data_IF_652395419642
#
_entry.id   IF_652395419642
#
_cell.length_a   1.000
_cell.length_b   1.000
_cell.length_c   1.000
_cell.angle_alpha   90.00
_cell.angle_beta   90.00
_cell.angle_gamma   90.00
#
_symmetry.space_group_name_H-M   'P 1'
#
loop_
_entity.id
_entity.type
_entity.pdbx_description
1 polymer ?
#
# COMPACT_ATOMS: atom_id res chain seq x y z
N UNK A 1 -14.16 -5.41 2.67
CA UNK A 1 -15.10 -5.30 3.70
C UNK A 1 -16.43 -4.70 3.57
N UNK A 2 -16.31 -3.63 2.78
CA UNK A 2 -17.82 -2.97 2.40
C UNK A 2 -18.34 -3.54 1.39
N UNK A 3 -18.62 -4.45 0.58
CA UNK A 3 -19.25 -4.93 -0.33
C UNK A 3 -20.12 -3.44 -1.30
N UNK A 4 -21.31 -3.73 -1.86
CA UNK A 4 -22.59 -2.83 -2.29
C UNK A 4 -21.70 -2.59 -3.90
N UNK A 5 -21.26 -3.20 -4.31
CA UNK A 5 -19.65 -2.83 -5.13
C UNK A 5 -20.49 -2.29 -6.65
N UNK A 6 -21.59 -2.31 -6.50
CA UNK A 6 -22.31 -1.83 -7.97
C UNK A 6 -23.64 -0.62 -7.69
N UNK A 7 -23.60 -0.35 -5.93
CA UNK A 7 -24.62 0.35 -5.63
C UNK A 7 -24.74 2.32 -5.28
N UNK A 8 -25.49 2.79 -5.52
CA UNK A 8 -25.85 4.27 -4.94
C UNK A 8 -24.41 4.98 -6.08
N UNK A 9 -23.53 4.27 -7.13
CA UNK A 9 -23.68 5.33 -8.15
C UNK A 9 -21.69 5.00 -7.99
N UNK A 10 -21.13 4.09 -7.30
CA UNK A 10 -19.91 3.61 -7.55
C UNK A 10 -19.80 3.09 -8.76
N UNK A 11 -18.55 3.41 -9.30
CA UNK A 11 -18.23 2.56 -10.12
C UNK A 11 -16.98 1.48 -9.84
N UNK A 12 -16.47 0.12 -10.83
CA UNK A 12 -15.27 -0.29 -10.53
C UNK A 12 -14.28 0.18 -9.96
N UNK A 13 -13.23 -0.57 -9.45
CA UNK A 13 -12.04 -0.27 -9.19
C UNK A 13 -11.21 -1.34 -9.86
N UNK A 14 -10.37 -1.44 -9.94
CA UNK A 14 -9.41 -2.36 -10.49
C UNK A 14 -9.21 -3.74 -9.49
N UNK A 15 -9.79 -3.99 -8.88
CA UNK A 15 -10.01 -5.16 -7.80
C UNK A 15 -11.65 -5.68 -8.25
N UNK A 16 -12.31 -4.93 -8.52
CA UNK A 16 -13.56 -5.52 -9.14
C UNK A 16 -13.82 -5.99 -10.68
N UNK A 17 -13.11 -5.67 -11.51
CA UNK A 17 -12.30 -5.78 -12.93
C UNK A 17 -11.74 -7.50 -12.49
N UNK A 18 -10.46 -7.66 -11.23
CA UNK A 18 -10.35 -8.21 -11.38
C UNK A 18 -10.32 -9.63 -11.03
N UNK A 19 -11.39 -9.30 -10.30
CA UNK A 19 -12.30 -10.43 -9.52
C UNK A 19 -12.94 -11.02 -10.68
N UNK A 20 -13.95 -10.13 -11.39
CA UNK A 20 -14.77 -10.67 -12.35
C UNK A 20 -14.12 -11.01 -13.47
N UNK A 21 -12.75 -11.08 -14.07
CA UNK A 21 -12.03 -11.65 -15.07
C UNK A 21 -11.39 -13.37 -14.61
N UNK A 22 -12.07 -13.60 -12.97
CA UNK A 22 -11.72 -14.85 -12.92
C UNK A 22 -10.76 -14.89 -12.23
N UNK A 23 -9.98 -14.27 -11.76
CA UNK A 23 -8.40 -14.32 -11.64
C UNK A 23 -8.29 -14.68 -9.37
N UNK A 24 -9.89 -14.91 -9.00
CA UNK A 24 -9.81 -14.80 -7.61
C UNK A 24 -10.49 -16.04 -7.14
N UNK A 25 -10.51 -16.96 -8.48
CA UNK A 25 -11.34 -18.54 -8.48
C UNK A 25 -13.00 -18.94 -8.21
N UNK A 26 -13.59 -17.93 -8.69
CA UNK A 26 -14.91 -17.60 -8.33
C UNK A 26 -15.40 -16.71 -7.10
N UNK A 27 -14.86 -16.38 -6.17
CA UNK A 27 -15.03 -15.45 -5.29
C UNK A 27 -15.24 -13.87 -6.19
N UNK A 28 -15.56 -12.84 -5.07
CA UNK A 28 -15.59 -11.74 -5.21
C UNK A 28 -15.95 -10.75 -4.31
N UNK A 29 -15.13 -8.95 -4.43
CA UNK A 29 -16.00 -8.42 -3.17
C UNK A 29 -17.60 -7.60 -3.37
N UNK A 30 -18.17 -8.50 -4.23
CA UNK A 30 -19.39 -7.85 -4.36
C UNK A 30 -20.19 -7.80 -3.50
N UNK A 31 -20.46 -8.43 -2.08
CA UNK A 31 -20.91 -8.36 -0.96
C UNK A 31 -20.02 -8.48 -0.14
N UNK A 32 -18.99 -8.98 0.15
CA UNK A 32 -17.78 -8.79 1.07
C UNK A 32 -18.78 -9.40 2.81
N UNK A 33 -18.43 -8.31 4.03
CA UNK A 33 -18.99 -8.16 5.01
C UNK A 33 -20.34 -7.27 4.91
N UNK A 34 -20.45 -7.22 3.71
CA UNK A 34 -21.51 -6.08 4.23
C UNK A 34 -21.48 -5.26 4.63
N UNK A 35 -20.34 -4.48 5.18
CA UNK A 35 -20.18 -3.64 6.01
C UNK A 35 -20.94 -1.98 5.49
N UNK A 36 -21.12 -1.85 4.37
CA UNK A 36 -21.73 -0.83 3.43
C UNK A 36 -22.81 -0.78 4.36
N UNK A 37 -23.67 -1.47 4.44
CA UNK A 37 -25.20 -1.57 5.05
C UNK A 37 -24.87 -2.05 6.38
N UNK A 38 -24.04 -2.73 7.21
CA UNK A 38 -24.16 -2.96 8.62
C UNK A 38 -22.66 -2.51 9.44
N UNK A 39 -22.64 -1.17 9.07
CA UNK A 39 -21.79 -0.33 9.62
C UNK A 39 -21.63 0.14 11.08
N UNK A 40 -22.79 -0.09 11.62
CA UNK A 40 -23.26 -0.06 12.65
C UNK A 40 -23.26 -1.08 13.44
N UNK A 41 -23.39 -2.39 13.34
CA UNK A 41 -22.98 -3.41 13.83
C UNK A 41 -21.75 -4.10 13.86
N UNK A 42 -21.22 -3.51 13.07
CA UNK A 42 -19.56 -4.03 12.90
C UNK A 42 -19.08 -2.77 14.03
N UNK A 43 -19.20 -1.61 14.15
CA UNK A 43 -19.26 -0.14 15.17
C UNK A 43 -19.58 -0.73 16.55
N UNK A 44 -20.78 -1.42 17.32
CA UNK A 44 -21.25 -2.13 17.87
C UNK A 44 -20.47 -2.98 18.42
N UNK A 45 -19.84 -4.22 17.79
CA UNK A 45 -18.68 -4.88 18.19
C UNK A 45 -17.25 -4.24 18.38
N UNK A 46 -17.01 -3.34 18.05
CA UNK A 46 -15.91 -2.56 18.13
C UNK A 46 -15.79 -2.03 19.44
N UNK A 47 -16.79 -1.14 20.32
CA UNK A 47 -17.16 -1.02 21.23
C UNK A 47 -17.43 -2.18 22.07
N UNK A 48 -17.94 -3.02 21.88
CA UNK A 48 -18.29 -4.35 22.94
C UNK A 48 -16.65 -4.97 23.00
N UNK A 49 -15.79 -4.74 22.49
CA UNK A 49 -14.44 -5.13 22.23
C UNK A 49 -13.68 -4.40 22.97
N UNK A 50 -13.89 -3.16 23.16
CA UNK A 50 -13.39 -1.80 23.97
C UNK A 50 -12.16 -1.33 23.01
N UNK A 51 -12.25 -1.20 21.64
CA UNK A 51 -11.56 -0.58 20.47
C UNK A 51 -11.13 0.82 20.81
N UNK A 52 -10.35 1.72 20.75
CA UNK A 52 -9.92 2.94 21.29
C UNK A 52 -9.94 3.50 19.57
N UNK A 53 -9.69 2.76 18.73
CA UNK A 53 -9.37 3.50 17.11
C UNK A 53 -9.96 2.33 16.45
N UNK A 54 -10.46 2.97 15.15
CA UNK A 54 -10.98 1.94 14.12
C UNK A 54 -10.30 2.73 12.84
N UNK A 55 -9.37 1.67 12.36
CA UNK A 55 -8.04 1.93 10.60
C UNK A 55 -9.31 1.20 9.88
N UNK A 56 -9.29 2.07 9.12
CA UNK A 56 -10.84 1.61 7.29
C UNK A 56 -10.15 2.33 6.35
N UNK A 57 -10.59 2.40 4.89
CA UNK A 57 -9.60 3.14 3.95
C UNK A 57 -11.24 3.52 3.34
N UNK A 58 -10.78 4.50 2.48
CA UNK A 58 -12.45 5.34 1.79
C UNK A 58 -12.00 4.57 0.41
N UNK A 59 -13.32 4.04 -0.37
CA UNK A 59 -13.47 3.69 -1.25
C UNK A 59 -13.35 4.62 -2.42
N UNK A 60 -12.27 5.14 -3.83
CA UNK A 60 -12.01 5.96 -4.17
C UNK A 60 -12.93 6.06 -5.26
N UNK A 61 -13.21 5.03 -6.09
CA UNK A 61 -14.40 4.60 -6.79
C UNK A 61 -15.58 4.66 -6.71
N UNK A 62 -16.15 4.08 -4.98
CA UNK A 62 -17.64 5.17 -4.73
C UNK A 62 -17.55 6.55 -4.55
N UNK A 63 -16.13 7.01 -3.61
CA UNK A 63 -16.48 8.90 -3.51
C UNK A 63 -16.28 9.78 -4.99
N UNK A 64 -15.49 9.47 -5.51
CA UNK A 64 -15.57 10.10 -6.63
C UNK A 64 -15.15 8.62 -7.89
N UNK A 65 -16.67 8.20 -8.51
CA UNK A 65 -16.65 7.21 -9.66
C UNK A 65 -15.79 7.43 -11.23
N UNK A 66 -15.89 8.26 -11.43
CA UNK A 66 -14.89 8.64 -12.71
C UNK A 66 -13.02 9.14 -12.39
N UNK A 67 -12.74 8.53 -10.69
CA UNK A 67 -11.40 9.02 -10.52
C UNK A 67 -11.42 10.40 -10.17
N UNK A 68 -11.95 11.19 -10.66
CA UNK A 68 -11.93 12.90 -10.52
C UNK A 68 -13.41 13.30 -10.86
N UNK A 69 -13.41 14.65 -10.39
CA UNK A 69 -14.72 15.68 -10.58
C UNK A 69 -15.67 15.63 -9.62
N UNK A 70 -16.77 15.32 -9.72
CA UNK A 70 -17.99 15.41 -8.64
C UNK A 70 -17.90 14.41 -7.78
N UNK A 71 -18.35 14.64 -6.22
CA UNK A 71 -18.42 13.80 -5.19
C UNK A 71 -19.95 13.12 -5.51
N UNK A 72 -19.91 12.02 -5.28
CA UNK A 72 -20.77 10.89 -5.24
C UNK A 72 -21.42 10.73 -3.81
N UNK A 73 -22.71 11.64 -3.69
CA UNK A 73 -23.13 12.37 -2.62
C UNK A 73 -23.74 10.52 -2.10
N UNK A 74 -23.98 9.90 -2.34
CA UNK A 74 -24.15 8.70 -1.49
C UNK A 74 -22.94 8.05 -0.90
N UNK A 75 -21.78 7.87 -1.71
CA UNK A 75 -20.42 7.29 -0.77
C UNK A 75 -20.12 8.50 0.04
N UNK A 76 -20.77 9.76 0.38
CA UNK A 76 -19.95 10.55 1.33
C UNK A 76 -20.92 10.73 1.74
N UNK A 77 -22.34 10.33 2.00
CA UNK A 77 -23.06 9.93 3.15
C UNK A 77 -22.62 8.69 4.18
N UNK A 78 -22.11 8.12 3.33
CA UNK A 78 -21.78 6.77 4.32
C UNK A 78 -20.56 6.94 5.04
N UNK A 79 -19.49 7.33 4.25
CA UNK A 79 -18.43 7.66 5.37
C UNK A 79 -18.39 8.66 6.09
N UNK A 80 -19.90 9.89 5.89
CA UNK A 80 -19.98 10.79 7.13
C UNK A 80 -20.97 9.80 8.15
N UNK A 81 -21.62 8.92 7.43
CA UNK A 81 -22.16 8.40 8.84
C UNK A 81 -21.45 7.04 9.69
N UNK A 82 -20.30 6.39 8.98
CA UNK A 82 -19.61 5.21 9.69
C UNK A 82 -18.28 6.33 10.55
N UNK A 83 -18.26 7.76 10.32
CA UNK A 83 -17.23 8.42 10.87
C UNK A 83 -17.83 8.97 12.36
N UNK A 84 -18.99 9.76 11.66
CA UNK A 84 -20.06 9.28 12.67
C UNK A 84 -20.49 8.85 14.03
N UNK A 85 -21.00 7.64 13.11
CA UNK A 85 -21.40 6.35 14.67
C UNK A 85 -19.43 6.44 15.37
N UNK A 86 -18.69 6.07 14.78
CA UNK A 86 -17.44 5.72 15.49
C UNK A 86 -16.99 6.68 16.74
N UNK A 87 -17.23 7.86 16.33
CA UNK A 87 -17.11 9.18 16.63
C UNK A 87 -17.74 9.25 17.93
N UNK A 88 -19.33 9.05 18.12
CA UNK A 88 -20.27 8.97 19.09
C UNK A 88 -19.98 7.89 19.94
N UNK A 89 -18.99 6.81 19.74
CA UNK A 89 -18.94 5.87 20.66
C UNK A 89 -17.24 5.73 21.07
N UNK A 90 -16.94 6.95 20.91
CA UNK A 90 -15.40 7.38 21.56
C UNK A 90 -14.25 6.39 20.78
N UNK A 91 -14.76 6.13 19.77
CA UNK A 91 -13.97 5.20 18.91
C UNK A 91 -13.29 6.42 17.58
N UNK A 92 -11.34 6.38 17.67
CA UNK A 92 -11.14 7.55 16.50
C UNK A 92 -11.29 6.19 15.42
N UNK A 93 -11.54 7.70 14.24
CA UNK A 93 -11.17 7.23 12.83
C UNK A 93 -9.56 7.29 12.15
N UNK A 94 -9.27 6.46 11.96
CA UNK A 94 -7.70 6.06 11.11
C UNK A 94 -8.17 5.81 10.10
N UNK A 95 -7.94 6.73 8.79
CA UNK A 95 -8.58 6.64 7.57
C UNK A 95 -7.03 6.43 6.79
N UNK A 96 -7.42 5.30 6.03
CA UNK A 96 -6.64 5.08 4.95
C UNK A 96 -7.35 5.66 3.24
N UNK A 97 -6.43 6.47 2.41
CA UNK A 97 -7.09 6.92 1.23
C UNK A 97 -7.11 6.26 0.43
N UNK A 98 -5.76 5.82 -0.15
CA UNK A 98 -5.74 4.54 -0.86
C UNK A 98 -5.01 2.73 -0.50
N UNK A 99 -6.11 1.94 -0.60
CA UNK A 99 -5.68 0.15 0.19
C UNK A 99 -6.01 -0.62 -1.13
N UNK A 100 -5.15 -0.48 -2.46
CA UNK A 100 -5.62 -1.81 -3.65
C UNK A 100 -6.60 -1.14 -4.53
N UNK A 101 -7.31 -0.03 -3.92
CA UNK A 101 -8.68 -0.07 -4.78
C UNK A 101 -8.13 1.13 -5.59
N UNK A 102 -7.44 1.41 -6.60
CA UNK A 102 -7.75 2.23 -8.30
C UNK A 102 -8.56 2.40 -8.80
N UNK A 103 -9.95 3.77 -8.91
CA UNK A 103 -10.67 3.35 -9.67
C UNK A 103 -10.27 2.92 -11.33
N UNK A 104 -11.33 2.08 -11.71
CA UNK A 104 -10.35 1.28 -13.17
C UNK A 104 -10.32 2.25 -14.33
N UNK A 105 -11.67 3.18 -14.31
CA UNK A 105 -11.34 4.49 -15.46
C UNK A 105 -10.10 4.77 -15.22
N UNK A 106 -9.32 4.95 -14.36
CA UNK A 106 -8.03 5.96 -14.36
C UNK A 106 -6.63 4.80 -14.77
N UNK A 107 -7.01 3.76 -14.51
CA UNK A 107 -6.62 2.18 -15.29
C UNK A 107 -6.00 2.32 -16.31
N UNK A 108 -7.60 2.32 -17.03
CA UNK A 108 -7.95 2.20 -18.72
C UNK A 108 -7.68 3.39 -19.44
N UNK A 109 -7.47 4.95 -18.53
CA UNK A 109 -7.56 6.02 -19.43
C UNK A 109 -6.01 6.36 -19.41
N UNK A 110 -4.66 5.51 -18.53
CA UNK A 110 -3.26 5.97 -19.07
C UNK A 110 -2.95 4.61 -17.65
N UNK A 111 -3.09 3.93 -17.40
CA UNK A 111 -2.39 2.87 -16.62
C UNK A 111 -1.88 2.89 -15.21
N UNK A 112 -3.09 3.82 -14.72
CA UNK A 112 -2.96 3.95 -13.00
C UNK A 112 -1.67 4.20 -12.78
N UNK A 113 -0.84 3.67 -11.67
CA UNK A 113 0.11 4.25 -11.13
C UNK A 113 1.15 4.09 -11.99
N UNK A 114 1.46 3.19 -13.09
CA UNK A 114 2.27 3.59 -14.21
C UNK A 114 2.37 5.33 -15.53
N UNK A 115 1.62 5.84 -15.14
CA UNK A 115 1.80 7.10 -14.97
C UNK A 115 2.03 8.34 -14.17
N UNK A 116 2.26 9.35 -14.55
CA UNK A 116 1.97 10.34 -13.80
C UNK A 116 1.40 11.19 -13.69
N UNK A 117 0.25 10.88 -14.26
CA UNK A 117 -0.85 11.95 -14.10
C UNK A 117 -1.83 11.35 -13.11
N UNK A 118 -1.35 10.15 -12.08
CA UNK A 118 -2.10 9.98 -11.35
C UNK A 118 -1.59 10.59 -10.08
N UNK A 119 -0.52 11.88 -9.66
CA UNK A 119 -0.36 12.28 -8.80
C UNK A 119 -1.08 13.52 -8.77
N UNK A 120 -1.93 13.89 -10.01
CA UNK A 120 -3.03 15.11 -9.78
C UNK A 120 -4.39 14.76 -9.66
N UNK A 121 -4.45 13.37 -9.89
CA UNK A 121 -5.83 12.65 -9.77
C UNK A 121 -6.03 12.10 -7.93
N UNK A 122 -4.83 11.72 -7.98
CA UNK A 122 -4.47 11.64 -5.90
C UNK A 122 -4.62 12.69 -5.08
N UNK A 123 -3.57 13.67 -5.56
CA UNK A 123 -4.25 14.93 -5.16
C UNK A 123 -5.06 15.37 -4.88
N UNK A 124 -6.36 15.51 -6.32
CA UNK A 124 -7.63 16.07 -6.22
C UNK A 124 -8.44 15.05 -5.09
N UNK A 125 -8.36 13.58 -5.43
CA UNK A 125 -9.10 12.46 -3.92
C UNK A 125 -8.76 12.97 -2.89
N UNK A 126 -7.11 13.13 -2.34
CA UNK A 126 -7.09 13.61 -1.44
C UNK A 126 -7.30 14.96 -0.79
N UNK A 127 -7.33 16.13 -1.85
CA UNK A 127 -8.39 16.96 -1.31
C UNK A 127 -9.38 17.09 -1.08
N UNK A 128 -10.51 16.18 -1.64
CA UNK A 128 -12.27 15.64 -1.32
C UNK A 128 -11.99 14.98 -0.19
N UNK A 129 -11.10 14.15 0.25
CA UNK A 129 -11.24 13.81 1.48
C UNK A 129 -11.21 14.05 3.12
N UNK A 130 -10.24 15.05 2.87
CA UNK A 130 -9.72 16.18 3.74
C UNK A 130 -10.46 16.98 3.85
N UNK A 131 -11.30 17.76 2.65
CA UNK A 131 -12.09 18.85 2.88
C UNK A 131 -13.63 18.27 3.72
N UNK A 132 -14.06 16.89 3.29
CA UNK A 132 -15.19 16.29 3.40
C UNK A 132 -15.19 15.47 4.82
N UNK A 133 -14.23 15.12 5.65
CA UNK A 133 -13.77 14.50 6.57
C UNK A 133 -13.09 14.93 7.60
N UNK A 134 -11.80 15.67 7.28
CA UNK A 134 -10.78 16.37 7.74
C UNK A 134 -11.22 17.27 8.94
N UNK A 135 -12.60 17.44 9.05
CA UNK A 135 -12.96 18.04 10.39
C UNK A 135 -12.97 17.13 11.63
N UNK A 136 -13.02 16.27 11.38
CA UNK A 136 -13.45 14.80 12.77
C UNK A 136 -11.68 13.43 12.36
N UNK A 137 -11.74 13.47 11.53
CA UNK A 137 -10.43 12.57 10.58
C UNK A 137 -9.05 13.16 11.24
N UNK A 138 -8.42 12.68 12.37
CA UNK A 138 -6.68 13.35 12.49
C UNK A 138 -6.11 12.27 11.98
N UNK A 139 -6.27 10.77 11.82
CA UNK A 139 -4.91 10.22 11.18
C UNK A 139 -5.46 9.84 9.84
N UNK A 140 -4.47 10.08 8.92
CA UNK A 140 -4.47 10.15 7.51
C UNK A 140 -3.28 9.03 7.06
N UNK A 141 -3.85 8.33 6.69
CA UNK A 141 -2.77 7.11 5.77
C UNK A 141 -3.02 7.87 4.49
N UNK A 142 -2.05 7.83 3.42
CA UNK A 142 -1.95 8.27 2.23
C UNK A 142 -2.77 6.83 1.35
N UNK A 143 -0.97 6.01 1.24
CA UNK A 143 -1.30 4.60 0.76
C UNK A 143 -0.93 3.80 1.49
N UNK A 144 -1.42 2.45 1.62
CA UNK A 144 -1.25 1.09 2.01
C UNK A 144 -0.21 0.19 1.01
N UNK A 145 0.64 0.15 2.32
CA UNK A 145 1.53 -0.91 1.48
C UNK A 145 2.20 -1.41 -0.13
N UNK A 146 2.56 0.39 -0.17
CA UNK A 146 3.01 0.47 -1.64
C UNK A 146 4.03 -0.21 -2.51
N UNK A 147 4.69 -0.86 -1.57
CA UNK A 147 6.17 -1.87 -1.80
C UNK A 147 5.30 -3.06 -2.32
N UNK A 148 4.13 -3.98 -1.62
CA UNK A 148 3.58 -4.93 -2.15
C UNK A 148 2.40 -4.63 -2.99
N UNK A 149 1.68 -3.93 -3.26
CA UNK A 149 1.29 -3.53 -4.59
C UNK A 149 1.63 -3.47 -5.71
N UNK A 150 2.88 -2.97 -5.41
CA UNK A 150 4.16 -3.05 -6.49
C UNK A 150 4.54 -4.26 -6.88
N UNK A 151 4.69 -4.68 -6.31
CA UNK A 151 5.46 -6.78 -6.35
C UNK A 151 3.96 -7.35 -6.62
N UNK A 152 2.89 -7.09 -6.06
CA UNK A 152 1.85 -7.95 -6.78
C UNK A 152 1.19 -7.35 -8.34
N UNK A 153 0.47 -5.81 -8.21
CA UNK A 153 0.43 -5.25 -9.60
C UNK A 153 1.16 -5.19 -10.68
N UNK A 154 2.63 -5.27 -10.02
CA UNK A 154 3.33 -4.29 -11.43
C UNK A 154 4.26 -5.33 -11.52
N UNK A 155 4.96 -6.31 -10.74
CA UNK A 155 6.08 -7.19 -10.94
C UNK A 155 5.34 -8.75 -11.24
N UNK A 156 5.02 -9.40 -11.11
CA UNK A 156 4.03 -10.93 -10.56
C UNK A 156 3.02 -10.96 -11.01
N UNK A 157 1.73 -10.03 -11.28
CA UNK A 157 0.81 -10.08 -11.73
C UNK A 157 -0.20 -10.59 -10.92
N UNK A 158 0.07 -11.42 -9.74
CA UNK A 158 -0.84 -11.84 -8.54
C UNK A 158 -1.79 -10.62 -8.42
N UNK A 159 -1.76 -9.53 -8.36
CA UNK A 159 -3.00 -8.69 -8.27
C UNK A 159 -3.30 -7.97 -8.98
N UNK A 160 -3.80 -7.07 -8.93
CA UNK A 160 -4.68 -5.66 -10.09
C UNK A 160 -3.33 -4.80 -9.83
N UNK A 161 -3.56 -4.30 -10.87
CA UNK A 161 -3.73 -4.69 -12.23
C UNK A 161 -3.36 -5.76 -13.00
N UNK A 162 -2.77 -6.57 -12.93
CA UNK A 162 -1.90 -7.76 -13.68
C UNK A 162 -1.05 -7.43 -14.54
N UNK A 163 -0.51 -6.06 -14.14
CA UNK A 163 1.01 -5.88 -15.05
C UNK A 163 2.50 -6.73 -14.64
N UNK A 164 2.69 -7.91 -15.85
CA UNK A 164 4.05 -8.07 -15.72
C UNK A 164 4.25 -8.73 -17.17
N UNK A 165 5.35 -8.88 -16.87
CA UNK A 165 6.34 -9.20 -18.34
C UNK A 165 6.87 -11.13 -17.91
N UNK A 166 7.16 -12.03 -19.07
CA UNK A 166 7.86 -13.19 -19.02
C UNK A 166 9.42 -12.81 -18.69
N UNK A 167 9.68 -13.84 -18.00
CA UNK A 167 9.18 -14.99 -17.59
C UNK A 167 8.55 -14.40 -15.73
N UNK A 168 8.67 -13.03 -15.63
CA UNK A 168 8.10 -12.70 -13.84
C UNK A 168 6.83 -13.10 -13.41
N UNK A 169 6.10 -13.32 -14.44
CA UNK A 169 4.45 -13.63 -14.37
C UNK A 169 4.54 -14.55 -13.53
N UNK A 170 3.83 -14.58 -12.38
CA UNK A 170 3.39 -16.28 -11.62
C UNK A 170 1.77 -16.51 -12.36
N UNK A 171 0.64 -15.87 -12.71
CA UNK A 171 -0.66 -16.01 -13.44
C UNK A 171 -0.18 -16.28 -15.08
N UNK A 172 0.26 -17.43 -15.52
CA UNK A 172 -0.06 -18.14 -16.92
C UNK A 172 -0.67 -17.72 -17.66
N UNK A 173 -1.05 -16.44 -18.55
CA UNK A 173 -1.98 -16.48 -19.39
C UNK A 173 -1.25 -16.30 -20.97
N UNK A 174 -2.25 -15.88 -21.54
CA UNK A 174 -1.82 -15.39 -23.23
C UNK A 174 -1.64 -13.82 -23.38
N UNK A 175 -2.02 -13.22 -22.81
CA UNK A 175 -2.35 -11.85 -22.46
C UNK A 175 -1.07 -11.20 -21.39
N UNK A 176 -0.06 -10.83 -21.16
CA UNK A 176 1.34 -10.24 -20.84
C UNK A 176 0.83 -8.62 -20.54
N UNK A 177 0.59 -7.72 -20.10
CA UNK A 177 0.35 -6.41 -20.32
C UNK A 177 1.91 -5.68 -19.16
N UNK A 178 2.55 -4.80 -19.92
CA UNK A 178 3.21 -4.30 -18.65
C UNK A 178 5.18 -4.87 -18.79
N UNK A 179 6.01 -4.40 -17.65
CA UNK A 179 7.04 -4.49 -17.67
C UNK A 179 7.56 -4.76 -16.47
N UNK A 180 7.82 -5.78 -15.85
CA UNK A 180 8.40 -6.08 -14.41
C UNK A 180 9.68 -5.53 -14.18
N UNK A 181 10.28 -5.38 -15.19
CA UNK A 181 11.49 -5.19 -14.97
C UNK A 181 11.98 -3.47 -15.02
N UNK A 182 10.65 -2.72 -14.70
CA UNK A 182 10.74 -1.16 -14.83
C UNK A 182 9.56 -0.53 -14.15
N UNK A 183 8.27 -0.95 -14.29
CA UNK A 183 6.74 -0.68 -13.51
C UNK A 183 6.90 -0.49 -12.09
N UNK A 184 7.29 -2.05 -11.63
CA UNK A 184 7.50 -1.59 -10.31
C UNK A 184 8.00 -0.37 -9.55
N UNK A 185 9.33 -0.21 -9.91
CA UNK A 185 9.71 1.25 -9.67
C UNK A 185 8.96 2.46 -10.08
N UNK A 186 8.47 2.14 -11.23
CA UNK A 186 7.79 3.15 -11.47
C UNK A 186 6.50 3.93 -11.00
N UNK A 187 5.76 2.28 -10.68
CA UNK A 187 4.60 2.94 -9.29
C UNK A 187 4.62 3.57 -8.06
N UNK A 188 5.89 2.70 -7.57
CA UNK A 188 5.97 3.14 -6.23
C UNK A 188 6.74 4.42 -6.20
N UNK A 189 7.38 5.01 -7.31
CA UNK A 189 8.00 6.07 -7.79
C UNK A 189 6.62 7.35 -7.35
N UNK A 190 5.52 7.05 -8.28
CA UNK A 190 4.33 7.73 -8.43
C UNK A 190 3.67 7.99 -7.13
N UNK A 191 3.82 6.72 -6.43
CA UNK A 191 3.11 6.53 -5.11
C UNK A 191 3.73 7.68 -4.47
N UNK A 192 5.51 7.58 -4.11
CA UNK A 192 6.09 8.20 -3.22
C UNK A 192 5.35 9.87 -3.38
N UNK A 193 5.62 10.42 -5.28
CA UNK A 193 5.33 11.81 -5.51
C UNK A 193 3.75 12.15 -5.17
N UNK A 194 2.55 10.98 -5.28
CA UNK A 194 1.52 11.27 -5.07
C UNK A 194 0.95 11.72 -3.07
N UNK A 195 1.89 10.73 -2.19
CA UNK A 195 2.03 10.88 -1.34
C UNK A 195 2.49 12.26 -0.79
N UNK A 196 4.02 12.34 -1.19
CA UNK A 196 3.93 13.96 -0.82
C UNK A 196 3.26 15.12 -1.37
N UNK A 197 2.63 15.26 -2.27
CA UNK A 197 1.71 15.76 -2.97
C UNK A 197 0.62 16.32 -1.95
N UNK A 198 0.19 15.09 -1.53
CA UNK A 198 -0.91 14.96 -0.44
C UNK A 198 -0.64 15.47 0.89
N UNK A 199 0.51 14.99 1.73
CA UNK A 199 0.98 15.74 2.64
C UNK A 199 0.96 17.39 2.60
N UNK A 200 1.64 17.55 1.52
CA UNK A 200 2.01 18.85 1.41
C UNK A 200 0.65 19.83 0.93
N UNK A 201 -0.44 19.21 0.09
CA UNK A 201 -1.56 19.83 0.67
C UNK A 201 -2.28 20.44 1.68
N UNK A 202 -2.26 18.94 2.75
CA UNK A 202 -2.90 19.02 4.13
C UNK A 202 -1.81 19.95 5.02
N UNK A 203 -0.84 20.03 4.83
CA UNK A 203 0.33 20.84 5.43
C UNK A 203 -0.27 22.32 5.44
N UNK A 204 -0.65 22.61 4.04
CA UNK A 204 -0.73 24.08 3.03
C UNK A 204 -1.94 24.41 3.89
N UNK A 205 -3.14 23.45 3.26
CA UNK A 205 -4.42 24.16 3.55
C UNK A 205 -5.39 23.90 4.44
N UNK A 206 -5.32 22.58 5.42
CA UNK A 206 -6.05 22.11 6.63
C UNK A 206 -5.04 21.61 7.61
N UNK A 207 -3.70 21.34 7.80
CA UNK A 207 -3.13 21.57 9.47
C UNK A 207 -3.26 22.65 10.11
N UNK A 208 -3.79 23.97 9.98
CA UNK A 208 -4.06 24.84 11.07
C UNK A 208 -5.17 24.56 11.59
N UNK A 209 -6.37 24.22 10.70
CA UNK A 209 -7.89 23.79 11.26
C UNK A 209 -8.08 22.42 11.58
N UNK A 210 -7.78 21.72 11.17
CA UNK A 210 -7.66 20.26 11.42
C UNK A 210 -6.64 19.54 12.28
N UNK A 211 -5.83 20.21 12.64
CA UNK A 211 -4.50 19.76 13.08
C UNK A 211 -4.32 17.79 13.28
N UNK A 212 -5.00 17.30 12.28
CA UNK A 212 -4.47 16.04 12.04
C UNK A 212 -2.92 16.01 11.33
N UNK A 213 -3.10 14.27 11.29
CA UNK A 213 -1.30 14.03 11.06
C UNK A 213 -1.56 12.95 9.46
N UNK A 214 -0.39 13.34 8.68
CA UNK A 214 -0.41 12.32 7.20
C UNK A 214 0.41 11.74 7.15
N UNK A 215 0.25 10.11 7.02
CA UNK A 215 1.48 8.92 6.95
C UNK A 215 1.43 8.58 6.13
N UNK A 216 2.20 7.30 5.90
CA UNK A 216 2.02 6.18 4.82
C UNK A 216 2.31 4.97 5.33
N UNK A 217 2.10 3.73 4.88
CA UNK A 217 2.35 2.40 5.75
C UNK A 217 3.17 1.91 4.84
N UNK A 218 3.67 1.11 5.45
CA UNK A 218 4.77 0.33 5.08
C UNK A 218 4.78 -1.24 5.71
N UNK A 219 4.61 -2.54 4.64
CA UNK A 219 4.86 -3.65 4.89
C UNK A 219 6.42 -3.89 5.02
N UNK A 220 6.58 -4.58 6.36
CA UNK A 220 8.05 -5.52 6.51
C UNK A 220 7.78 -6.98 7.42
N UNK A 221 8.52 -7.83 6.33
CA UNK A 221 9.30 -8.82 7.17
C UNK A 221 10.22 -9.00 8.15
N UNK A 222 10.03 -9.63 9.24
CA UNK A 222 11.18 -9.39 10.04
C UNK A 222 12.87 -10.31 8.95
N UNK A 223 13.41 -9.97 8.55
CA UNK A 223 14.95 -10.62 7.71
C UNK A 223 15.89 -10.74 8.35
N UNK A 224 15.97 -12.46 8.85
CA UNK A 224 17.02 -12.88 9.22
C UNK A 224 18.00 -13.60 8.43
N UNK A 225 19.46 -13.17 8.59
CA UNK A 225 20.64 -14.32 7.70
C UNK A 225 20.09 -15.52 7.97
N UNK A 226 19.78 -16.23 6.83
CA UNK A 226 19.84 -17.72 6.89
C UNK A 226 21.04 -18.75 7.55
N UNK A 227 21.95 -18.15 7.51
CA UNK A 227 23.41 -18.57 8.32
C UNK A 227 24.31 -17.42 8.54
N UNK A 228 24.63 -17.77 9.83
CA UNK A 228 26.14 -16.73 10.13
C UNK A 228 26.94 -15.91 9.25
N UNK A 229 26.72 -16.17 8.15
CA UNK A 229 28.32 -15.87 7.11
C UNK A 229 27.43 -14.19 6.46
N UNK A 230 28.68 -13.48 6.35
CA UNK A 230 28.82 -12.05 5.65
C UNK A 230 27.91 -11.67 4.75
N UNK A 231 27.56 -12.73 4.06
CA UNK A 231 26.78 -12.78 2.46
C UNK A 231 25.44 -12.64 2.95
N UNK A 232 25.18 -13.59 4.22
CA UNK A 232 23.46 -13.73 4.33
C UNK A 232 23.46 -12.75 5.54
N UNK A 233 24.32 -12.11 5.81
CA UNK A 233 24.10 -10.75 6.83
C UNK A 233 23.67 -9.27 6.12
N UNK A 234 24.46 -9.66 4.11
CA UNK A 234 24.48 -8.28 3.74
C UNK A 234 23.18 -8.75 2.78
N UNK A 235 23.23 -9.72 2.14
CA UNK A 235 21.91 -9.93 1.93
C UNK A 235 20.26 -9.85 2.64
N UNK A 236 20.44 -9.82 4.11
CA UNK A 236 18.98 -9.32 4.43
C UNK A 236 19.02 -8.09 4.93
N UNK A 237 19.85 -7.04 4.57
CA UNK A 237 20.15 -5.66 4.83
C UNK A 237 19.72 -5.39 3.31
N UNK A 238 20.71 -5.96 2.27
CA UNK A 238 19.52 -5.64 0.81
C UNK A 238 18.27 -5.69 0.64
N UNK A 239 17.78 -6.58 1.17
CA UNK A 239 16.36 -7.39 1.31
C UNK A 239 15.50 -5.86 2.14
N UNK A 240 16.04 -5.22 3.22
CA UNK A 240 15.34 -4.04 3.74
C UNK A 240 15.72 -2.65 3.38
N UNK A 241 16.79 -2.81 2.94
CA UNK A 241 16.89 -1.40 1.49
C UNK A 241 15.95 -1.72 0.20
N UNK A 242 15.83 -2.71 -0.14
CA UNK A 242 14.19 -2.70 -1.48
C UNK A 242 13.08 -2.61 -0.95
N UNK A 243 12.69 -2.82 0.68
CA UNK A 243 11.52 -2.41 1.21
C UNK A 243 11.27 -1.00 1.83
N UNK A 244 12.45 -0.37 2.08
CA UNK A 244 11.75 0.95 2.57
C UNK A 244 13.14 1.51 1.69
N UNK A 245 11.94 2.79 1.81
CA UNK A 245 12.35 4.07 1.05
C UNK A 245 13.41 4.97 1.51
N UNK A 246 14.75 5.53 0.81
CA UNK A 246 15.17 6.25 0.09
C UNK A 246 15.96 5.89 -1.09
N UNK A 247 15.60 5.10 -2.10
CA UNK A 247 16.34 4.50 -3.11
C UNK A 247 18.11 4.29 -2.64
N UNK A 248 18.23 3.18 -1.29
CA UNK A 248 19.51 3.36 -0.80
C UNK A 248 20.13 2.55 -1.88
N UNK A 249 21.83 2.79 -1.34
CA UNK A 249 23.10 2.52 -2.37
C UNK A 249 22.86 0.61 -3.02
N UNK A 250 22.37 0.55 -2.23
CA UNK A 250 22.34 -1.13 -3.06
C UNK A 250 21.32 -1.21 -3.85
N UNK A 251 20.12 -0.38 -3.74
CA UNK A 251 19.27 -0.33 -4.98
C UNK A 251 19.42 0.16 -6.37
N UNK A 252 20.09 1.43 -5.95
CA UNK A 252 20.81 2.08 -7.28
C UNK A 252 21.88 1.54 -7.83
N UNK A 253 22.56 0.77 -7.18
CA UNK A 253 23.75 0.10 -7.67
C UNK A 253 23.07 -1.17 -8.22
N UNK A 254 22.38 -2.03 -7.73
CA UNK A 254 21.68 -2.99 -8.63
C UNK A 254 20.70 -2.98 -9.56
N UNK A 255 19.81 -1.84 -9.48
CA UNK A 255 18.86 -1.47 -10.41
C UNK A 255 18.80 -0.46 -11.67
N UNK A 256 20.05 0.46 -10.58
CA UNK A 256 20.58 0.99 -11.87
C UNK A 256 19.13 1.94 -12.68
N UNK A 257 19.64 1.87 -13.67
CA UNK A 257 18.90 3.36 -14.63
C UNK A 257 17.31 2.95 -14.51
N UNK A 258 16.71 1.81 -14.00
CA UNK A 258 15.81 1.36 -13.74
C UNK A 258 15.12 1.77 -12.81
N UNK A 259 15.32 2.49 -11.73
CA UNK A 259 14.61 3.40 -10.86
C UNK A 259 14.96 4.96 -11.25
N UNK A 260 13.34 5.77 -11.33
CA UNK A 260 13.37 6.70 -12.24
C UNK A 260 13.83 7.73 -11.16
N UNK A 261 14.03 8.77 -11.45
CA UNK A 261 14.95 9.58 -10.83
C UNK A 261 13.88 11.13 -10.35
N UNK A 262 14.31 10.89 -8.48
CA UNK A 262 13.82 12.35 -8.62
C UNK A 262 14.79 13.20 -8.77
N UNK A 263 14.06 14.38 -9.55
CA UNK A 263 14.57 16.23 -9.22
C UNK A 263 14.96 15.95 -7.88
N UNK A 264 15.76 17.24 -7.94
CA UNK A 264 15.81 17.77 -6.94
C UNK A 264 14.50 18.03 -5.34
N UNK A 265 13.59 19.03 -6.40
CA UNK A 265 12.58 19.59 -6.10
C UNK A 265 11.88 18.52 -5.52
N UNK A 266 11.44 17.25 -5.89
CA UNK A 266 10.91 15.91 -6.02
C UNK A 266 11.35 15.64 -4.51
N UNK A 267 12.59 14.76 -4.72
CA UNK A 267 13.54 14.84 -3.33
C UNK A 267 13.42 15.28 -2.15
N UNK A 268 13.14 16.60 -2.20
CA UNK A 268 13.20 17.96 -1.03
C UNK A 268 11.54 17.78 -0.66
N UNK A 269 11.26 17.16 -1.23
CA UNK A 269 9.16 17.25 -1.25
C UNK A 269 9.04 15.73 -0.78
N UNK A 270 9.25 14.82 -1.08
CA UNK A 270 9.27 13.81 -0.65
C UNK A 270 9.76 13.51 0.89
N UNK A 271 11.07 13.89 0.98
CA UNK A 271 12.23 13.74 2.48
C UNK A 271 10.88 14.63 2.97
N UNK A 272 10.58 13.95 4.35
CA UNK A 272 9.97 14.28 5.76
C UNK A 272 8.36 15.17 5.31
N UNK A 273 7.90 14.53 4.24
CA UNK A 273 6.73 14.07 3.97
C UNK A 273 5.42 13.31 4.45
N UNK A 274 5.88 13.02 5.84
CA UNK A 274 5.09 12.23 6.51
C UNK A 274 4.88 13.37 8.28
N UNK A 275 4.28 12.66 9.05
CA UNK A 275 4.05 13.05 10.35
C UNK A 275 4.16 11.53 11.51
N UNK A 276 3.98 10.44 10.83
CA UNK A 276 3.99 9.21 11.05
C UNK A 276 4.58 8.02 10.02
N UNK A 277 4.76 6.61 10.80
CA UNK A 277 4.98 5.52 9.79
C UNK A 277 3.86 4.56 10.06
N UNK A 278 2.91 4.25 9.36
CA UNK A 278 1.87 2.95 9.27
C UNK A 278 2.96 1.61 9.49
N UNK A 279 3.35 0.84 10.42
CA UNK A 279 4.06 -0.56 10.46
C UNK A 279 3.02 -1.29 10.30
N UNK A 280 3.17 -2.29 9.18
CA UNK A 280 2.46 -3.78 9.14
C UNK A 280 3.32 -4.56 8.92
N UNK A 281 3.49 -5.73 9.72
CA UNK A 281 4.25 -6.86 10.46
C UNK A 281 3.33 -8.05 10.55
N UNK A 282 3.54 -9.01 10.18
CA UNK A 282 2.69 -10.73 10.42
C UNK A 282 4.31 -11.59 10.40
N UNK A 283 5.23 -11.33 9.83
CA UNK A 283 5.89 -12.78 9.83
C UNK A 283 7.62 -11.96 9.80
N UNK A 284 8.12 -13.34 10.26
CA UNK A 284 9.57 -13.26 9.41
C UNK A 284 10.23 -14.36 8.43
N UNK A 285 11.44 -14.32 8.12
CA UNK A 285 11.68 -14.80 7.07
C UNK A 285 13.54 -14.28 7.24
N UNK A 286 13.61 -15.93 6.87
CA UNK A 286 15.40 -15.94 6.62
C UNK A 286 15.42 -16.01 5.43
N UNK A 287 16.68 -14.99 5.20
CA UNK A 287 17.10 -14.48 3.91
C UNK A 287 18.90 -15.19 3.38
N UNK A 288 18.93 -15.64 2.22
CA UNK A 288 20.52 -16.32 1.56
C UNK A 288 20.66 -15.32 0.65
N UNK A 289 22.16 -15.29 0.74
CA UNK A 289 22.62 -14.42 -0.48
C UNK A 289 22.45 -15.20 -2.00
N UNK A 290 22.07 -14.16 -3.07
CA UNK A 290 21.74 -14.69 -4.34
C UNK A 290 22.48 -13.79 -5.29
N UNK A 291 23.84 -13.69 -4.79
CA UNK A 291 24.29 -12.41 -6.06
C UNK A 291 24.64 -12.81 -6.90
N UNK A 292 24.45 -13.94 -7.75
CA UNK A 292 24.14 -14.59 -8.87
C UNK A 292 23.20 -14.02 -9.93
N UNK A 293 22.29 -13.57 -8.95
CA UNK A 293 21.11 -13.13 -9.83
C UNK A 293 21.46 -11.44 -10.98
N UNK A 294 22.15 -10.87 -10.48
CA UNK A 294 22.97 -9.53 -10.56
C UNK A 294 23.51 -9.72 -11.95
N UNK A 295 24.04 -10.98 -12.18
CA UNK A 295 24.72 -11.77 -13.66
C UNK A 295 23.29 -11.69 -14.58
N UNK A 296 22.17 -12.01 -14.41
CA UNK A 296 21.33 -12.08 -15.48
C UNK A 296 20.81 -10.77 -16.33
N UNK A 297 21.00 -10.87 -17.10
CA UNK A 297 20.84 -9.69 -18.15
C UNK A 297 19.19 -8.95 -17.81
N UNK A 298 18.37 -9.87 -17.99
CA UNK A 298 17.11 -9.55 -17.96
C UNK A 298 16.29 -9.85 -16.53
N UNK A 299 16.19 -8.48 -15.32
CA UNK A 299 15.69 -8.78 -14.35
C UNK A 299 14.68 -7.93 -13.95
N UNK A 300 13.72 -8.81 -12.78
CA UNK A 300 12.30 -7.97 -12.05
C UNK A 300 13.13 -7.32 -10.98
N UNK A 301 12.27 -6.90 -10.18
CA UNK A 301 12.53 -6.05 -8.73
C UNK A 301 13.25 -6.62 -7.81
N UNK A 302 12.62 -8.56 -7.68
CA UNK A 302 12.97 -9.56 -6.76
C UNK A 302 14.32 -9.79 -7.17
N UNK A 303 14.86 -10.29 -8.23
CA UNK A 303 16.09 -10.28 -8.88
C UNK A 303 17.16 -9.17 -8.63
N UNK A 304 16.94 -7.86 -8.68
CA UNK A 304 17.54 -6.81 -8.01
C UNK A 304 18.01 -6.86 -6.33
N UNK A 305 16.92 -7.23 -5.76
CA UNK A 305 17.60 -7.78 -4.62
C UNK A 305 18.70 -8.48 -4.02
N UNK A 306 19.24 -9.94 -5.18
CA UNK A 306 20.15 -10.46 -5.01
C UNK A 306 20.00 -11.17 -3.86
N UNK A 307 19.00 -11.52 -3.53
CA UNK A 307 18.92 -12.44 -2.15
C UNK A 307 17.48 -13.16 -2.44
N UNK A 308 17.74 -13.94 -1.55
CA UNK A 308 16.33 -15.39 -1.33
C UNK A 308 15.54 -15.32 -0.23
N UNK A 309 14.18 -14.99 -0.32
CA UNK A 309 13.81 -15.30 1.13
C UNK A 309 13.17 -16.52 1.02
N UNK A 310 13.37 -17.17 2.26
CA UNK A 310 13.33 -18.59 2.82
C UNK A 310 12.20 -18.82 3.36
N UNK A 311 11.20 -18.80 2.93
CA UNK A 311 9.39 -19.01 3.73
C UNK A 311 9.87 -20.23 3.70
N UNK A 312 9.56 -20.58 5.47
CA UNK A 312 9.53 -22.47 5.21
C UNK A 312 8.19 -22.62 5.21
N UNK A 313 6.86 -21.66 4.87
CA UNK A 313 5.58 -21.95 4.95
C UNK A 313 5.04 -21.36 3.06
N UNK A 314 5.96 -21.11 2.13
CA UNK A 314 5.88 -20.80 0.75
C UNK A 314 5.49 -21.74 -0.07
N UNK A 315 4.89 -23.17 0.49
CA UNK A 315 4.34 -24.01 -0.80
C UNK A 315 3.04 -23.87 -1.33
N UNK A 316 2.25 -22.93 -0.50
CA UNK A 316 0.99 -22.93 -1.37
C UNK A 316 -0.09 -21.39 -0.46
N UNK A 317 0.59 -20.19 -1.08
CA UNK A 317 -0.20 -18.63 -0.79
C UNK A 317 -1.81 -18.98 -0.26
N UNK A 318 -2.31 -19.81 -1.15
CA UNK A 318 -3.36 -20.21 -0.97
C UNK A 318 -3.95 -20.99 -0.30
N UNK A 319 -3.63 -21.29 1.09
CA UNK A 319 -3.87 -21.91 2.40
C UNK A 319 -2.62 -21.88 3.66
N UNK A 320 -2.09 -21.16 3.56
CA UNK A 320 -1.33 -20.45 4.89
C UNK A 320 -2.49 -20.28 5.75
N UNK A 321 -2.41 -20.98 7.01
CA UNK A 321 -3.76 -21.01 8.20
C UNK A 321 -2.91 -20.40 9.30
N UNK A 322 -1.12 -20.34 9.59
CA UNK A 322 -0.91 -19.66 10.92
C UNK A 322 0.49 -19.06 10.03
N UNK A 323 1.29 -17.66 9.98
CA UNK A 323 2.24 -17.51 10.68
C UNK A 323 3.15 -18.13 11.92
N UNK A 324 4.59 -18.49 11.61
CA UNK A 324 5.59 -18.43 12.78
C UNK A 324 5.48 -17.69 13.60
N UNK A 325 4.99 -18.02 15.08
CA UNK A 325 4.61 -16.69 16.16
C UNK A 325 6.03 -16.24 16.87
N UNK A 326 6.68 -15.53 15.97
CA UNK A 326 7.39 -14.47 15.81
C UNK A 326 8.41 -13.19 16.71
N UNK A 327 7.44 -12.82 18.11
CA UNK A 327 6.94 -11.18 18.20
C UNK A 327 8.82 -10.60 18.50
N UNK A 328 9.81 -11.28 18.51
CA UNK A 328 11.07 -10.42 18.70
C UNK A 328 11.07 -10.16 17.18
N UNK A 329 10.74 -10.47 16.29
CA UNK A 329 10.38 -9.95 14.94
C UNK A 329 10.14 -8.15 14.46
N UNK A 330 9.40 -8.31 15.12
CA UNK A 330 8.81 -6.61 15.34
C UNK A 330 9.68 -5.69 16.05
N UNK A 331 10.12 -6.34 17.31
CA UNK A 331 10.83 -5.58 18.42
C UNK A 331 12.26 -5.21 17.30
N UNK A 332 12.81 -5.85 16.39
CA UNK A 332 14.03 -5.90 15.87
C UNK A 332 13.76 -4.63 15.05
N UNK A 333 12.43 -4.64 14.12
CA UNK A 333 12.38 -3.97 12.68
C UNK A 333 12.14 -2.25 13.63
N UNK A 334 11.24 -2.56 14.59
CA UNK A 334 11.19 -1.31 15.70
C UNK A 334 12.53 -0.79 15.76
N UNK A 335 13.40 -1.06 16.71
CA UNK A 335 14.73 -0.95 17.00
C UNK A 335 15.25 -0.73 15.13
N UNK A 336 15.31 -0.78 14.40
CA UNK A 336 15.97 -0.35 12.89
C UNK A 336 14.89 1.06 12.82
N UNK A 337 13.99 1.20 12.53
CA UNK A 337 12.88 2.86 12.18
C UNK A 337 13.63 3.38 13.00
N UNK A 338 14.09 3.22 14.71
CA UNK A 338 14.60 3.96 15.87
C UNK A 338 16.13 4.31 15.72
N UNK A 339 16.80 3.42 14.81
CA UNK A 339 18.63 3.81 14.94
C UNK A 339 18.76 4.48 13.35
N UNK A 340 18.04 3.98 12.47
CA UNK A 340 18.22 3.97 10.58
C UNK A 340 17.65 5.30 10.58
N UNK A 341 15.92 5.75 10.90
CA UNK A 341 15.32 6.75 10.18
C UNK A 341 14.37 7.71 11.50
N UNK A 342 16.05 7.62 12.45
CA UNK A 342 15.65 9.05 13.48
C UNK A 342 14.23 8.95 14.39
N UNK A 343 13.70 7.67 14.38
CA UNK A 343 12.81 7.18 15.71
C UNK A 343 11.66 8.15 15.02
N UNK A 344 10.93 8.14 14.31
CA UNK A 344 9.50 8.46 13.86
C UNK A 344 8.70 8.17 14.45
N UNK A 345 7.37 9.01 14.87
CA UNK A 345 6.01 8.36 15.28
C UNK A 345 5.48 7.26 14.86
N UNK A 346 5.61 5.40 15.17
CA UNK A 346 5.48 5.02 14.47
C UNK A 346 3.83 4.22 15.33
N UNK A 347 2.68 3.61 13.99
CA UNK A 347 1.51 3.07 14.82
C UNK A 347 1.71 1.23 14.20
N UNK A 348 1.39 0.61 14.50
CA UNK A 348 1.09 -0.34 14.70
C UNK A 348 -0.02 -0.73 14.09
N UNK A 349 -0.65 -0.67 12.44
CA UNK A 349 -1.98 -0.69 11.72
C UNK A 349 -2.57 -2.01 11.57
N UNK A 350 -1.31 -2.99 11.45
CA UNK A 350 -1.71 -4.31 11.40
C UNK A 350 -0.41 -5.23 11.68
N UNK A 351 -0.93 -6.71 12.51
CA UNK A 351 -0.43 -7.12 12.88
C UNK A 351 -1.10 -8.96 13.32
#
# INVERSE_FOLDING_TARGET
>A
VEGAANEEGRTPSIWDTFAHAGYVHGENGDVASDEYHKYKEDVQLMVETGLDAYRFSISWSRLLPNGRGPVNSKGLQYYNNLINELISNGIQPHVTLHNFDLPQVLEDEYGGWVSRDIIRDFTYYADVCFREFGDRVLYWTTVNEPNVFAIGGYDQGTGPPQHCSPPFCVIKRESTRGNSTYEPYLAVHHILLSHSSAARLYRRKYKDKQHGFVGITIFTFGFFPLTKTEKDRVASQRMRDFYYGDYPISMKTNAGERIPVFTNRESEQVKGSYDFIGVIHYANVNVTDNSDALKIQLRDLNADMAATILLHCMTNWLYLIQYPVAPWGLREELNKFKLLYGNPPIFIYEN
#
